data_IF_987585781549
#
_entry.id   IF_987585781549
#
_cell.length_a   1.000
_cell.length_b   1.000
_cell.length_c   1.000
_cell.angle_alpha   90.00
_cell.angle_beta   90.00
_cell.angle_gamma   90.00
#
_symmetry.space_group_name_H-M   'P 1'
#
loop_
_entity.id
_entity.type
_entity.pdbx_description
1 polymer ?
#
# COMPACT_ATOMS: atom_id res chain seq x y z
N UNK A 1 -15.53 23.35 -2.71
CA UNK A 1 -15.63 22.17 -3.71
C UNK A 1 -15.39 22.60 -4.95
N UNK A 2 -16.32 23.39 -5.10
CA UNK A 2 -16.37 23.79 -7.07
C UNK A 2 -15.21 24.65 -7.14
N UNK A 3 -14.88 25.93 -6.12
CA UNK A 3 -13.94 26.59 -6.39
C UNK A 3 -12.47 25.64 -6.08
N UNK A 4 -12.12 24.67 -5.09
CA UNK A 4 -11.34 23.68 -5.60
C UNK A 4 -10.99 23.05 -6.81
N UNK A 5 -12.08 22.68 -7.70
CA UNK A 5 -12.35 22.24 -9.19
C UNK A 5 -11.31 23.48 -9.81
N UNK A 6 -10.93 24.62 -9.37
CA UNK A 6 -10.86 25.76 -10.24
C UNK A 6 -11.73 26.63 -10.82
N UNK A 7 -13.10 26.05 -10.68
CA UNK A 7 -13.91 26.89 -11.31
C UNK A 7 -13.73 28.76 -10.24
N UNK A 8 -14.31 29.54 -10.96
CA UNK A 8 -14.29 30.67 -10.50
C UNK A 8 -15.13 31.05 -9.26
N UNK A 9 -14.76 32.02 -8.61
CA UNK A 9 -15.35 32.37 -7.03
C UNK A 9 -16.80 32.48 -7.32
N UNK A 10 -17.31 31.34 -6.12
CA UNK A 10 -18.76 31.36 -5.77
C UNK A 10 -20.07 33.29 -6.29
N UNK A 11 -20.80 33.57 -6.79
CA UNK A 11 -21.38 34.86 -6.62
C UNK A 11 -22.09 34.70 -5.15
N UNK A 12 -21.72 35.71 -4.84
CA UNK A 12 -22.56 36.27 -3.15
C UNK A 12 -23.91 36.13 -3.26
N UNK A 13 -24.50 36.86 -4.67
CA UNK A 13 -25.97 37.52 -4.96
C UNK A 13 -25.86 37.74 -6.40
N UNK A 14 -27.10 37.54 -6.68
CA UNK A 14 -27.62 38.07 -8.16
C UNK A 14 -27.78 36.86 -9.44
N UNK A 15 -28.55 36.62 -10.81
CA UNK A 15 -28.43 35.83 -11.37
C UNK A 15 -27.60 34.52 -10.83
N UNK A 16 -26.49 34.93 -11.28
CA UNK A 16 -25.78 33.55 -11.15
C UNK A 16 -25.90 32.75 -10.00
N UNK A 17 -26.04 33.43 -9.03
CA UNK A 17 -26.44 32.76 -7.48
C UNK A 17 -27.78 32.13 -7.33
N UNK A 18 -28.64 32.72 -8.45
CA UNK A 18 -30.20 31.67 -8.42
C UNK A 18 -30.18 30.42 -9.29
N UNK A 19 -29.02 30.62 -10.24
CA UNK A 19 -28.69 29.83 -10.91
C UNK A 19 -28.15 28.48 -10.55
N UNK A 20 -27.47 28.52 -9.72
CA UNK A 20 -26.83 27.59 -8.83
C UNK A 20 -27.95 27.17 -7.73
N UNK A 21 -28.67 27.94 -7.40
CA UNK A 21 -29.77 26.95 -6.91
C UNK A 21 -30.74 26.12 -7.49
N UNK A 22 -30.64 27.00 -8.53
CA UNK A 22 -32.13 26.30 -9.58
C UNK A 22 -31.26 25.06 -10.04
N UNK A 23 -29.84 24.55 -9.73
CA UNK A 23 -29.23 22.79 -9.71
C UNK A 23 -28.07 23.35 -11.26
N UNK A 24 -28.34 24.76 -11.68
CA UNK A 24 -26.77 24.32 -12.82
C UNK A 24 -25.62 24.51 -12.24
N UNK A 25 -24.68 23.54 -12.32
CA UNK A 25 -23.11 23.38 -12.59
C UNK A 25 -22.82 24.70 -12.97
N UNK A 26 -21.93 25.46 -11.73
CA UNK A 26 -21.09 26.06 -12.47
C UNK A 26 -20.00 25.52 -13.55
N UNK A 27 -19.42 26.31 -14.43
CA UNK A 27 -18.57 25.84 -15.09
C UNK A 27 -16.86 25.43 -14.70
N UNK A 28 -16.89 24.33 -14.51
CA UNK A 28 -15.40 23.78 -14.02
C UNK A 28 -14.46 23.86 -15.22
N UNK A 29 -13.19 23.95 -15.28
CA UNK A 29 -12.44 24.10 -16.40
C UNK A 29 -11.41 22.99 -16.13
N UNK A 30 -11.52 21.98 -15.36
CA UNK A 30 -11.00 20.76 -15.02
C UNK A 30 -11.90 19.27 -15.72
N UNK A 31 -11.14 18.49 -16.09
CA UNK A 31 -12.26 17.51 -16.97
C UNK A 31 -12.16 16.72 -15.66
N UNK A 32 -13.53 16.74 -15.03
CA UNK A 32 -13.62 15.88 -14.07
C UNK A 32 -14.50 14.13 -14.76
N UNK A 33 -14.23 13.58 -14.15
CA UNK A 33 -15.23 11.70 -14.89
C UNK A 33 -17.25 12.43 -14.53
N UNK A 34 -17.79 11.66 -15.38
CA UNK A 34 -19.35 12.11 -15.42
C UNK A 34 -19.70 12.03 -14.46
N UNK A 35 -19.82 10.38 -13.74
CA UNK A 35 -20.40 10.10 -12.33
C UNK A 35 -19.95 11.37 -11.28
N UNK A 36 -18.95 11.97 -11.16
CA UNK A 36 -18.27 13.03 -10.31
C UNK A 36 -19.14 14.76 -10.33
N UNK A 37 -19.20 14.69 -12.17
CA UNK A 37 -20.28 16.19 -12.47
C UNK A 37 -21.35 15.66 -12.48
N UNK A 38 -22.11 14.52 -12.44
CA UNK A 38 -23.49 14.02 -11.91
C UNK A 38 -23.52 13.93 -10.32
N UNK A 39 -22.96 13.51 -9.38
CA UNK A 39 -22.82 13.35 -7.95
C UNK A 39 -23.02 15.10 -7.41
N UNK A 40 -22.28 15.60 -7.90
CA UNK A 40 -22.39 17.19 -7.77
C UNK A 40 -23.22 18.01 -8.38
N UNK A 41 -24.12 18.03 -9.25
CA UNK A 41 -25.55 18.29 -9.95
C UNK A 41 -26.31 17.95 -8.60
N UNK A 42 -26.25 16.35 -8.18
CA UNK A 42 -27.56 15.96 -7.39
C UNK A 42 -27.26 16.55 -6.26
N UNK A 43 -26.35 17.05 -5.62
CA UNK A 43 -25.60 17.77 -4.20
C UNK A 43 -26.56 19.05 -4.15
N UNK A 44 -26.68 19.28 -5.61
CA UNK A 44 -27.06 21.11 -5.45
C UNK A 44 -28.24 21.11 -5.93
N UNK A 45 -29.36 20.03 -5.95
CA UNK A 45 -30.39 20.39 -6.50
C UNK A 45 -31.38 21.06 -5.42
N UNK A 46 -32.09 21.82 -6.05
CA UNK A 46 -33.19 22.92 -6.05
C UNK A 46 -34.02 22.05 -4.57
N UNK A 47 -34.67 20.83 -4.58
CA UNK A 47 -34.84 19.86 -4.15
C UNK A 47 -34.34 18.96 -3.17
N UNK A 48 -34.86 19.73 -1.36
CA UNK A 48 -33.54 19.14 -0.18
C UNK A 48 -33.42 17.74 -0.86
N UNK A 49 -34.71 17.07 -0.42
CA UNK A 49 -35.16 15.63 -0.73
C UNK A 49 -34.33 14.74 -1.33
N UNK A 50 -34.14 14.95 -2.46
CA UNK A 50 -33.01 14.76 -3.44
C UNK A 50 -31.78 14.63 -3.59
N UNK A 51 -31.72 15.36 -2.39
CA UNK A 51 -29.56 15.57 -2.26
C UNK A 51 -29.34 14.16 -1.48
N UNK A 52 -28.14 13.92 -1.50
CA UNK A 52 -27.84 12.81 -1.21
C UNK A 52 -27.50 13.22 0.38
N UNK A 53 -27.82 12.61 1.72
CA UNK A 53 -27.66 12.61 3.27
C UNK A 53 -25.66 12.33 3.47
N UNK A 54 -25.32 12.58 3.89
CA UNK A 54 -24.04 12.57 4.26
C UNK A 54 -23.60 11.11 4.24
N UNK A 55 -24.40 9.88 4.78
CA UNK A 55 -23.90 8.50 5.13
C UNK A 55 -24.16 8.43 3.23
N UNK A 56 -25.12 8.96 2.69
CA UNK A 56 -25.36 7.87 1.30
C UNK A 56 -24.09 8.61 0.32
N UNK A 57 -24.06 10.06 0.57
CA UNK A 57 -22.35 10.52 -0.26
C UNK A 57 -21.12 9.34 0.03
N UNK A 58 -20.95 8.82 1.48
CA UNK A 58 -19.56 8.53 1.58
C UNK A 58 -19.81 7.21 1.22
N UNK A 59 -20.95 6.33 0.75
CA UNK A 59 -20.80 5.41 -0.04
C UNK A 59 -21.07 5.72 -1.63
N UNK A 60 -21.38 6.91 -2.08
CA UNK A 60 -21.49 6.96 -3.33
C UNK A 60 -19.90 6.13 -4.11
N UNK A 61 -20.65 5.52 -5.19
CA UNK A 61 -19.82 4.49 -6.03
C UNK A 61 -18.95 6.18 -7.22
N UNK A 62 -19.06 6.91 -7.10
CA UNK A 62 -18.29 7.99 -7.52
C UNK A 62 -16.96 8.46 -7.10
N UNK A 63 -17.15 8.24 -5.39
CA UNK A 63 -16.25 8.60 -4.47
C UNK A 63 -15.75 6.98 -4.13
N UNK A 64 -15.62 6.27 -4.08
CA UNK A 64 -15.62 4.72 -3.83
C UNK A 64 -14.18 4.09 -4.74
N UNK A 65 -13.10 4.66 -4.51
CA UNK A 65 -12.03 3.95 -5.31
C UNK A 65 -12.33 2.19 -5.72
N UNK A 66 -12.76 1.35 -4.62
CA UNK A 66 -12.59 0.46 -4.81
C UNK A 66 -13.93 0.08 -5.02
N UNK A 67 -14.87 -0.09 -5.32
CA UNK A 67 -16.48 0.39 -6.36
C UNK A 67 -15.87 0.17 -7.78
N UNK A 68 -14.68 0.39 -7.87
CA UNK A 68 -14.24 0.09 -9.62
C UNK A 68 -14.13 -1.14 -9.72
N UNK A 69 -13.99 -2.17 -8.83
CA UNK A 69 -13.73 -3.63 -9.41
C UNK A 69 -14.69 -4.45 -9.10
N UNK A 70 -15.01 -5.69 -10.03
CA UNK A 70 -16.19 -6.02 -10.06
C UNK A 70 -15.59 -7.38 -9.11
N UNK A 71 -16.71 -7.96 -8.09
CA UNK A 71 -16.38 -8.74 -7.83
C UNK A 71 -15.87 -10.17 -8.16
N UNK A 72 -15.72 -10.49 -9.57
CA UNK A 72 -14.82 -11.43 -10.16
C UNK A 72 -13.11 -10.97 -10.42
N UNK A 73 -13.28 -9.87 -10.33
CA UNK A 73 -11.86 -9.17 -11.05
C UNK A 73 -11.04 -9.60 -9.37
N UNK A 74 -11.79 -9.09 -8.26
CA UNK A 74 -11.37 -9.03 -7.12
C UNK A 74 -10.76 -10.20 -6.57
N UNK A 75 -11.61 -11.89 -6.95
CA UNK A 75 -11.55 -12.99 -6.76
C UNK A 75 -10.29 -13.12 -7.74
N UNK A 76 -10.18 -12.86 -8.99
CA UNK A 76 -8.77 -13.08 -9.70
C UNK A 76 -7.37 -12.50 -9.21
N UNK A 77 -7.69 -11.48 -8.60
CA UNK A 77 -6.61 -10.74 -7.95
C UNK A 77 -6.18 -11.10 -6.69
N UNK A 78 -7.22 -11.58 -6.01
CA UNK A 78 -6.89 -12.76 -4.65
C UNK A 78 -6.23 -13.78 -4.59
N UNK A 79 -6.69 -14.29 -5.89
CA UNK A 79 -6.12 -16.23 -6.28
C UNK A 79 -4.60 -16.14 -6.45
N UNK A 80 -4.30 -14.62 -7.27
CA UNK A 80 -3.11 -14.56 -8.04
C UNK A 80 -2.34 -14.43 -6.80
N UNK A 81 -2.78 -13.28 -5.78
CA UNK A 81 -1.94 -12.91 -4.67
C UNK A 81 -1.78 -13.85 -3.73
N UNK A 82 -2.76 -15.19 -3.44
CA UNK A 82 -2.70 -16.59 -2.72
C UNK A 82 -1.46 -17.72 -3.76
N UNK A 83 -1.71 -17.20 -4.50
CA UNK A 83 -0.91 -18.21 -5.39
C UNK A 83 0.87 -17.92 -5.51
N UNK A 84 1.01 -16.50 -5.56
CA UNK A 84 2.43 -15.79 -5.16
C UNK A 84 2.63 -15.82 -3.89
N UNK A 85 1.97 -16.11 -3.02
CA UNK A 85 2.06 -16.10 -1.10
C UNK A 85 2.69 -17.64 -0.95
N UNK A 86 1.91 -18.36 -1.63
CA UNK A 86 2.05 -19.90 -1.28
C UNK A 86 3.30 -20.11 -2.34
N UNK A 87 3.91 -19.85 -3.51
CA UNK A 87 5.35 -19.98 -3.94
C UNK A 87 6.32 -19.53 -2.71
N UNK A 88 6.20 -18.00 -2.82
CA UNK A 88 7.21 -17.33 -1.64
C UNK A 88 7.54 -18.29 -0.30
N UNK A 89 6.38 -18.80 0.65
CA UNK A 89 6.43 -19.83 1.34
C UNK A 89 7.31 -20.84 1.46
N UNK A 90 7.13 -21.23 -0.07
CA UNK A 90 8.08 -22.72 0.13
C UNK A 90 9.04 -22.49 -0.84
N UNK A 91 9.79 -21.50 -1.10
CA UNK A 91 11.06 -20.55 -1.00
C UNK A 91 11.66 -20.77 0.41
N UNK A 92 10.72 -19.73 1.18
CA UNK A 92 11.48 -19.75 2.53
C UNK A 92 11.50 -20.74 3.23
N UNK A 93 10.80 -21.47 3.36
CA UNK A 93 11.10 -23.07 3.78
C UNK A 93 11.76 -23.80 3.39
N UNK A 94 12.87 -23.77 1.77
CA UNK A 94 13.66 -23.83 1.42
C UNK A 94 14.66 -23.29 1.52
N UNK A 95 14.65 -22.19 2.04
CA UNK A 95 15.74 -21.29 1.98
C UNK A 95 16.30 -21.30 4.22
N UNK A 96 15.20 -21.74 4.73
CA UNK A 96 15.83 -22.47 6.14
C UNK A 96 16.02 -23.44 6.13
N UNK A 97 15.72 -23.91 5.42
CA UNK A 97 16.18 -25.42 5.55
C UNK A 97 17.61 -25.38 5.23
N UNK A 98 17.81 -25.17 4.09
CA UNK A 98 19.18 -24.46 3.79
C UNK A 98 20.21 -24.10 4.37
N UNK A 99 19.66 -23.03 5.09
CA UNK A 99 20.21 -22.43 6.15
C UNK A 99 20.60 -23.10 7.19
N UNK A 100 19.91 -23.98 7.85
CA UNK A 100 20.08 -24.97 9.11
C UNK A 100 21.01 -25.97 8.60
N UNK A 101 20.85 -26.38 7.41
CA UNK A 101 22.06 -27.79 6.82
C UNK A 101 23.25 -27.26 6.73
N UNK A 102 23.57 -25.80 6.53
CA UNK A 102 24.53 -25.44 6.27
C UNK A 102 25.32 -24.79 8.08
N UNK A 103 24.61 -24.66 9.30
CA UNK A 103 25.03 -24.21 10.19
C UNK A 103 24.66 -25.54 10.73
N UNK A 104 24.97 -26.96 10.80
CA UNK A 104 24.90 -28.10 11.17
C UNK A 104 26.18 -28.58 10.36
N UNK A 105 26.53 -28.69 9.29
CA UNK A 105 28.02 -28.52 9.06
C UNK A 105 29.03 -27.92 9.40
N UNK A 106 29.02 -26.66 9.23
CA UNK A 106 29.25 -26.11 9.57
C UNK A 106 29.85 -26.20 11.62
N UNK A 107 28.95 -26.33 12.01
CA UNK A 107 29.34 -26.98 13.63
C UNK A 107 29.94 -28.29 13.58
N UNK A 108 29.56 -29.31 12.72
CA UNK A 108 30.22 -30.68 12.58
C UNK A 108 31.67 -30.47 11.79
N UNK A 109 32.18 -29.69 11.45
CA UNK A 109 33.58 -29.50 10.99
C UNK A 109 34.22 -28.41 12.09
N UNK A 110 33.97 -27.73 12.52
CA UNK A 110 34.90 -26.92 13.89
C UNK A 110 35.20 -27.81 14.79
N UNK A 111 33.61 -28.86 15.19
CA UNK A 111 34.33 -29.92 16.29
C UNK A 111 35.26 -31.25 15.43
N UNK A 112 35.26 -31.19 14.49
CA UNK A 112 36.67 -32.26 13.59
C UNK A 112 37.74 -31.82 13.57
N UNK A 113 37.89 -30.34 13.55
CA UNK A 113 38.97 -29.37 13.86
C UNK A 113 39.38 -29.16 14.80
N UNK A 114 39.01 -29.53 15.86
CA UNK A 114 39.52 -29.24 17.22
C UNK A 114 39.78 -30.49 17.71
N UNK A 115 39.05 -31.82 16.86
CA UNK A 115 39.68 -33.10 17.37
C UNK A 115 41.04 -33.34 16.72
N UNK A 116 41.51 -32.75 15.68
CA UNK A 116 42.72 -33.08 14.89
C UNK A 116 43.92 -32.12 15.47
N UNK A 117 43.66 -31.14 16.01
CA UNK A 117 44.66 -30.05 16.73
C UNK A 117 45.37 -30.25 18.13
N UNK A 118 44.97 -31.67 18.14
CA UNK A 118 45.59 -32.17 19.85
C UNK A 118 46.78 -32.51 19.96
N UNK A 119 47.60 -32.54 18.56
CA UNK A 119 48.67 -33.26 18.63
C UNK A 119 49.41 -31.82 17.52
N UNK A 120 49.96 -31.15 18.34
CA UNK A 120 51.33 -29.85 18.47
C UNK A 120 51.59 -28.78 18.89
N UNK A 121 51.59 -28.67 20.29
CA UNK A 121 51.73 -27.61 21.21
C UNK A 121 53.41 -27.47 21.02
N UNK A 122 53.82 -27.10 20.13
CA UNK A 122 55.03 -25.75 19.64
C UNK A 122 54.60 -24.33 19.74
N UNK A 123 55.03 -23.62 20.58
CA UNK A 123 54.32 -22.19 20.38
C UNK A 123 54.75 -21.09 19.44
N UNK A 124 53.35 -20.54 18.90
CA UNK A 124 53.65 -19.32 18.43
C UNK A 124 52.74 -17.74 19.36
N UNK A 125 53.14 -17.22 19.52
CA UNK A 125 52.76 -16.11 20.13
C UNK A 125 52.84 -15.07 19.32
N UNK A 126 51.56 -14.68 18.78
CA UNK A 126 51.15 -13.29 17.57
C UNK A 126 49.33 -13.60 17.72
N UNK A 127 49.19 -12.47 17.59
CA UNK A 127 47.88 -11.52 17.10
C UNK A 127 46.94 -11.68 18.46
N UNK A 128 46.26 -11.19 18.68
CA UNK A 128 45.12 -10.93 20.16
C UNK A 128 44.23 -10.35 18.83
N UNK A 129 42.48 -11.00 18.70
CA UNK A 129 41.67 -10.70 18.09
C UNK A 129 41.30 -9.23 18.61
N UNK A 130 40.75 -8.32 17.24
CA UNK A 130 39.88 -7.53 17.26
C UNK A 130 38.57 -7.28 17.20
N UNK A 131 37.26 -6.86 18.07
CA UNK A 131 36.01 -7.03 17.94
C UNK A 131 35.78 -6.17 17.44
N UNK A 132 35.59 -6.15 15.88
CA UNK A 132 34.70 -4.65 15.11
C UNK A 132 33.24 -4.96 15.16
N UNK A 133 32.52 -4.21 15.87
CA UNK A 133 31.06 -4.58 15.82
C UNK A 133 30.38 -3.73 14.54
N UNK A 134 29.93 -4.09 13.90
CA UNK A 134 29.17 -3.61 13.13
C UNK A 134 27.64 -3.61 13.49
N UNK A 135 27.34 -2.22 13.38
CA UNK A 135 25.71 -1.68 13.98
C UNK A 135 25.35 -1.46 12.50
N UNK A 136 24.44 -2.38 12.07
CA UNK A 136 23.45 -1.87 10.63
C UNK A 136 21.82 -1.21 11.17
N UNK A 137 21.98 0.11 10.77
CA UNK A 137 20.73 1.00 11.09
C UNK A 137 19.59 0.70 9.49
N UNK A 138 18.62 0.60 9.92
CA UNK A 138 18.06 0.71 8.85
C UNK A 138 16.91 1.24 8.97
N UNK A 139 16.81 2.53 8.22
CA UNK A 139 15.40 3.04 8.26
C UNK A 139 14.94 2.99 6.97
#
# INVERSE_FOLDING_TARGET
>A
VICAAGAEPLPANGDQWHEIRQGKLPKIPQVLSQDLLDLLKVMINPDPEKRPSAVALVKHSALLSTARKSAEQLRIELNAEKFKNSLLQKELKKAQMAKAAAEERAQFTDRVTTRSTAQNRIARLTGKKMNRSVSLTIY
#
